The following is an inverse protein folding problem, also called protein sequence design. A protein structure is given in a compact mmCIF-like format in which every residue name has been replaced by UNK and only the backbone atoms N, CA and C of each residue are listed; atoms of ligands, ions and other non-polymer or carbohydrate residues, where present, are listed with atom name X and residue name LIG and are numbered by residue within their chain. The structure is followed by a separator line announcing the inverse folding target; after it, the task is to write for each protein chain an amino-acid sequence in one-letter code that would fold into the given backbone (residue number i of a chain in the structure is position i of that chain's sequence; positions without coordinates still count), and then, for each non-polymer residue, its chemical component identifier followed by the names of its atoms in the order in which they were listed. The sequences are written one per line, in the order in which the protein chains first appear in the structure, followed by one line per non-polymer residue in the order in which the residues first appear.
data_IF_024330943952
#
_entry.id   IF_024330943952
#
_cell.length_a   1.000
_cell.length_b   1.000
_cell.length_c   1.000
_cell.angle_alpha   90.00
_cell.angle_beta   90.00
_cell.angle_gamma   90.00
#
_symmetry.space_group_name_H-M   'P 1'
#
loop_
_entity.id
_entity.type
_entity.pdbx_description
1 polymer ?
#
# COMPACT_ATOMS: atom_id res chain seq x y z
N UNK A 1 -5.19 12.10 4.69
CA UNK A 1 -5.27 10.73 5.11
C UNK A 1 -4.36 10.06 4.15
N UNK A 2 -2.93 9.38 4.07
CA UNK A 2 -2.80 8.26 3.46
C UNK A 2 -3.28 7.06 3.46
N UNK A 3 -3.67 6.10 2.47
CA UNK A 3 -4.07 4.65 2.61
C UNK A 3 -3.45 3.93 1.42
N UNK A 4 -2.90 2.71 1.35
CA UNK A 4 -1.91 1.98 0.26
C UNK A 4 -2.47 0.63 0.44
N UNK A 5 -2.22 0.10 -0.68
CA UNK A 5 -2.68 -1.41 -1.23
C UNK A 5 -1.66 -1.93 -2.30
N UNK A 6 -1.13 -3.15 -2.45
CA UNK A 6 -0.93 -3.75 -3.81
C UNK A 6 -1.67 -4.27 -4.27
N UNK A 7 -1.39 -4.25 -5.98
CA UNK A 7 -1.96 -5.79 -6.80
C UNK A 7 -1.55 -7.15 -6.13
N UNK A 8 -0.76 -6.94 -5.68
CA UNK A 8 -0.52 -8.46 -4.60
C UNK A 8 0.76 -9.64 -6.00
N UNK A 9 1.06 -8.86 -7.26
CA UNK A 9 2.15 -9.65 -7.51
C UNK A 9 3.43 -9.40 -6.63
N UNK A 10 4.02 -10.51 -6.55
CA UNK A 10 5.46 -10.20 -6.03
C UNK A 10 6.29 -9.61 -7.08
N UNK A 11 7.26 -8.39 -6.42
CA UNK A 11 7.83 -7.83 -7.10
C UNK A 11 9.04 -7.11 -6.48
N UNK A 12 10.13 -6.55 -6.96
CA UNK A 12 10.98 -5.95 -6.28
C UNK A 12 10.79 -5.16 -4.76
N UNK A 13 9.85 -4.54 -5.06
CA UNK A 13 9.48 -3.86 -3.59
C UNK A 13 9.31 -5.11 -2.33
N UNK A 14 8.97 -6.05 -2.29
CA UNK A 14 9.51 -7.06 -1.54
C UNK A 14 10.68 -7.36 -0.84
N UNK A 15 11.67 -7.61 -1.68
CA UNK A 15 12.76 -7.44 -1.40
C UNK A 15 13.06 -8.86 -0.85
N UNK A 16 12.41 -9.67 -1.63
CA UNK A 16 12.34 -11.44 -1.16
C UNK A 16 13.82 -11.90 -1.63
N UNK A 17 14.51 -13.12 -1.51
CA UNK A 17 15.20 -13.87 -2.44
C UNK A 17 14.68 -14.04 -3.10
N UNK A 18 15.77 -14.41 -4.65
CA UNK A 18 15.45 -15.17 -5.31
C UNK A 18 14.47 -16.83 -5.44
N UNK A 19 13.59 -16.85 -6.21
CA UNK A 19 12.81 -18.11 -5.94
C UNK A 19 11.96 -17.92 -4.66
N UNK A 20 11.91 -17.02 -3.64
CA UNK A 20 11.13 -17.58 -2.56
C UNK A 20 9.96 -18.30 -3.06
N UNK A 21 8.62 -17.38 -3.63
CA UNK A 21 7.07 -17.44 -4.53
C UNK A 21 6.45 -17.43 -2.78
N UNK A 22 6.25 -15.93 -2.88
CA UNK A 22 5.11 -15.46 -1.97
C UNK A 22 3.75 -15.57 -2.67
N UNK A 23 2.91 -16.71 -3.06
CA UNK A 23 1.65 -16.60 -3.45
C UNK A 23 0.76 -16.22 -2.42
N UNK A 24 0.75 -16.64 -0.93
CA UNK A 24 -0.10 -16.17 -0.16
C UNK A 24 -0.19 -14.58 0.31
N UNK A 25 1.16 -14.18 0.07
CA UNK A 25 1.42 -12.74 0.52
C UNK A 25 0.60 -12.09 -0.45
N UNK A 26 0.46 -12.65 -1.66
CA UNK A 26 -0.03 -11.59 -3.01
C UNK A 26 -1.85 -11.81 -2.70
N UNK A 27 -2.33 -13.30 -2.06
CA UNK A 27 -4.05 -13.22 -2.29
C UNK A 27 -4.49 -12.26 -1.03
N UNK A 28 -3.28 -12.02 0.21
CA UNK A 28 -3.42 -11.09 1.06
C UNK A 28 -3.76 -9.46 0.69
N UNK A 29 -2.97 -9.42 -0.11
CA UNK A 29 -2.56 -8.32 -0.62
C UNK A 29 -4.23 -7.60 -1.30
N UNK A 30 -4.47 -8.72 -2.39
CA UNK A 30 -5.32 -8.68 -3.57
C UNK A 30 -6.66 -8.63 -2.57
N UNK A 31 -7.08 -9.00 -0.81
CA UNK A 31 -7.99 -8.77 -0.18
C UNK A 31 -7.77 -7.27 0.33
N UNK A 32 -6.51 -6.82 0.85
CA UNK A 32 -5.99 -5.75 1.11
C UNK A 32 -6.57 -4.60 0.65
N UNK A 33 -6.56 -4.58 -1.07
CA UNK A 33 -6.50 -3.78 -2.07
C UNK A 33 -8.31 -3.52 -1.97
N UNK A 34 -9.01 -4.56 -1.92
CA UNK A 34 -10.39 -4.44 -2.19
C UNK A 34 -11.08 -3.16 -1.18
N UNK A 35 -10.79 -4.17 0.02
CA UNK A 35 -11.23 -3.58 1.54
C UNK A 35 -10.53 -1.74 1.32
N UNK A 36 -8.80 -1.37 0.91
CA UNK A 36 -9.00 -0.07 1.23
C UNK A 36 -9.67 0.40 -0.08
N UNK A 37 -9.61 -0.08 -0.94
CA UNK A 37 -10.93 0.70 -2.13
C UNK A 37 -11.83 0.92 -1.38
N UNK A 38 -12.54 0.49 -1.15
CA UNK A 38 -14.10 0.49 -0.26
C UNK A 38 -13.74 1.67 0.81
N UNK A 39 -12.92 1.58 1.50
CA UNK A 39 -12.66 2.12 2.69
C UNK A 39 -12.50 4.04 2.00
N UNK A 40 -11.29 3.75 1.41
CA UNK A 40 -11.24 5.28 0.24
C UNK A 40 -12.48 5.79 -0.48
N UNK A 41 -13.63 5.25 -1.08
CA UNK A 41 -14.27 5.85 -1.69
C UNK A 41 -15.56 5.75 -0.51
N UNK A 42 -15.60 5.17 0.86
CA UNK A 42 -16.84 5.84 1.87
C UNK A 42 -16.02 6.94 2.13
N UNK A 43 -14.79 7.08 2.31
CA UNK A 43 -14.30 8.41 2.80
C UNK A 43 -14.25 9.58 2.31
N UNK A 44 -13.97 9.41 0.92
CA UNK A 44 -14.68 10.43 -0.13
C UNK A 44 -15.94 10.90 -0.06
N UNK A 45 -16.85 9.67 -0.47
CA UNK A 45 -18.45 10.19 -0.16
C UNK A 45 -18.80 10.66 1.05
N UNK A 46 -17.17 10.83 2.47
CA UNK A 46 -17.84 11.61 3.67
C UNK A 46 -17.09 12.80 3.31
N UNK A 47 -16.92 13.24 2.26
CA UNK A 47 -15.86 14.53 2.18
C UNK A 47 -14.48 14.61 3.09
N UNK A 48 -13.72 13.17 3.52
CA UNK A 48 -12.62 13.33 4.15
C UNK A 48 -11.19 12.61 2.83
N UNK A 49 -10.51 13.64 2.71
CA UNK A 49 -9.65 13.14 1.69
C UNK A 49 -8.21 12.53 2.07
N UNK A 50 -8.61 11.15 1.48
CA UNK A 50 -7.92 10.50 1.23
C UNK A 50 -6.62 10.01 -0.13
N UNK A 51 -4.95 10.03 0.18
CA UNK A 51 -4.17 9.89 -0.80
C UNK A 51 -4.03 8.29 -0.83
N UNK A 52 -4.78 7.89 -2.03
CA UNK A 52 -5.50 6.86 -1.80
C UNK A 52 -4.14 5.98 -2.82
N UNK A 53 -3.24 5.13 -2.66
CA UNK A 53 -2.23 4.77 -3.68
C UNK A 53 -2.24 3.12 -3.86
N UNK A 54 -2.27 2.57 -5.33
CA UNK A 54 -2.29 1.38 -5.51
C UNK A 54 -0.69 1.26 -5.96
N UNK A 55 0.21 0.38 -5.85
CA UNK A 55 1.20 -0.34 -6.18
C UNK A 55 0.63 -1.44 -7.06
N UNK A 56 1.46 -1.59 -8.34
CA UNK A 56 1.25 -2.51 -9.32
C UNK A 56 1.99 -3.78 -8.50
N UNK A 57 3.08 -3.87 -8.43
CA UNK A 57 3.63 -5.10 -7.39
C UNK A 57 3.62 -4.82 -5.78
N UNK A 58 4.20 -5.54 -5.30
CA UNK A 58 3.60 -5.70 -3.92
C UNK A 58 3.31 -6.96 -3.37
N UNK A 59 3.89 -8.01 -2.30
CA UNK A 59 3.19 -9.21 -2.13
C UNK A 59 3.15 -8.36 -0.17
N UNK A 60 2.29 -9.20 0.43
CA UNK A 60 2.18 -9.12 1.68
C UNK A 60 3.87 -8.87 2.92
N UNK A 61 4.73 -8.45 2.42
CA UNK A 61 5.90 -8.46 2.94
C UNK A 61 6.07 -6.74 3.69
N UNK A 62 7.51 -6.81 4.66
CA UNK A 62 7.98 -5.77 4.95
C UNK A 62 8.87 -4.64 4.10
N UNK A 63 9.21 -5.46 2.91
CA UNK A 63 9.67 -4.81 2.03
C UNK A 63 8.66 -3.86 1.24
N UNK A 64 7.31 -4.18 1.37
CA UNK A 64 6.81 -2.99 0.94
C UNK A 64 5.67 -2.23 2.15
N UNK A 65 5.75 -2.83 3.25
CA UNK A 65 5.54 -2.00 4.13
C UNK A 65 6.13 -0.75 4.07
N UNK A 66 8.10 -1.30 4.59
CA UNK A 66 8.80 0.44 4.45
C UNK A 66 8.38 0.84 3.23
N UNK A 67 8.73 0.43 2.08
CA UNK A 67 8.39 1.36 0.93
C UNK A 67 7.09 2.17 1.07
N UNK A 68 6.30 1.63 1.79
CA UNK A 68 4.61 2.95 2.06
C UNK A 68 4.45 3.43 3.30
N UNK A 69 5.80 3.26 4.54
CA UNK A 69 6.43 4.09 4.75
C UNK A 69 6.95 5.14 4.53
N UNK A 70 7.61 4.81 4.03
CA UNK A 70 8.46 5.89 3.14
C UNK A 70 8.06 7.28 2.05
N UNK A 71 7.11 6.37 1.26
CA UNK A 71 6.34 7.21 0.36
C UNK A 71 5.48 8.04 1.55
N UNK A 72 4.32 7.06 2.28
CA UNK A 72 3.60 8.18 2.96
C UNK A 72 4.20 9.30 3.88
N UNK A 73 5.67 9.18 4.60
CA UNK A 73 6.74 10.15 4.95
C UNK A 73 6.53 11.22 4.18
N UNK A 74 7.01 10.98 2.64
CA UNK A 74 7.34 12.04 1.91
C UNK A 74 6.36 13.09 1.14
N UNK A 75 5.06 11.87 0.98
CA UNK A 75 3.91 12.91 0.47
C UNK A 75 2.74 13.57 1.19
N UNK A 76 2.68 12.61 2.55
CA UNK A 76 1.14 13.34 3.19
C UNK A 76 2.15 13.84 4.84
N UNK A 77 2.97 12.73 5.19
CA UNK A 77 2.68 13.17 6.82
C UNK A 77 3.95 14.26 7.15
N UNK A 78 5.04 13.77 6.47
CA UNK A 78 5.97 15.04 6.52
C UNK A 78 5.62 16.24 6.17
N UNK A 79 5.17 16.99 5.31
CA UNK A 79 4.45 17.92 4.68
C UNK A 79 3.41 18.46 6.06
N UNK A 80 2.78 17.52 6.08
CA UNK A 80 1.32 17.88 7.17
C UNK A 80 1.84 18.67 8.29
N UNK A 81 2.82 17.90 8.64
CA UNK A 81 4.40 18.21 9.65
C UNK A 81 4.93 19.43 9.84
N UNK A 82 5.06 20.09 8.42
CA UNK A 82 5.98 20.83 7.76
C UNK A 82 7.55 20.86 8.04
N UNK A 83 7.66 19.39 7.88
CA UNK A 83 8.77 18.58 7.51
C UNK A 83 9.75 18.47 6.15
#
# INVERSE_FOLDING_TARGET
MYAAASGGAQGEVDRLPPGFGNVTGGLIESIVLSNTRKFADAAAAAGVPVAFVVRPEGSHTWGLFESEVQESWNTVIGPALGA
#
